data_IF_787959131685
#
_entry.id   IF_787959131685
#
_cell.length_a   1.000
_cell.length_b   1.000
_cell.length_c   1.000
_cell.angle_alpha   90.00
_cell.angle_beta   90.00
_cell.angle_gamma   90.00
#
_symmetry.space_group_name_H-M   'P 1'
#
loop_
_entity.id
_entity.type
_entity.pdbx_description
1 polymer ?
#
# COMPACT_ATOMS: atom_id res chain seq x y z
N UNK A 1 6.67 -16.52 -2.39
CA UNK A 1 7.38 -16.21 -3.36
C UNK A 1 8.60 -15.89 -3.31
N UNK A 2 9.55 -16.25 -4.46
CA UNK A 2 11.23 -16.24 -3.83
C UNK A 2 11.26 -14.66 -4.38
N UNK A 3 11.51 -14.00 -3.28
CA UNK A 3 11.47 -12.27 -4.38
C UNK A 3 12.57 -11.72 -3.42
N UNK A 4 13.37 -11.33 -4.06
CA UNK A 4 14.82 -10.43 -3.19
C UNK A 4 14.40 -9.04 -2.44
N UNK A 5 15.54 -9.24 -1.66
CA UNK A 5 15.17 -8.04 -0.69
C UNK A 5 14.83 -6.69 -1.16
N UNK A 6 15.71 -6.98 -2.32
CA UNK A 6 15.62 -5.39 -3.22
C UNK A 6 14.45 -5.27 -3.65
N UNK A 7 13.80 -6.55 -4.15
CA UNK A 7 12.75 -6.51 -5.05
C UNK A 7 11.25 -6.53 -4.17
N UNK A 8 11.71 -6.83 -2.71
CA UNK A 8 10.32 -6.21 -1.93
C UNK A 8 10.30 -4.92 -1.36
N UNK A 9 11.19 -4.33 -1.33
CA UNK A 9 11.81 -2.79 -1.22
C UNK A 9 11.00 -2.05 -2.05
N UNK A 10 11.08 -2.17 -3.59
CA UNK A 10 10.69 -1.54 -4.74
C UNK A 10 9.02 -1.54 -4.62
N UNK A 11 8.47 -2.96 -3.95
CA UNK A 11 7.24 -2.97 -3.86
C UNK A 11 6.45 -2.37 -2.65
N UNK A 12 7.32 -2.02 -1.59
CA UNK A 12 7.12 -1.06 -0.31
C UNK A 12 6.87 0.19 -0.62
N UNK A 13 8.40 0.64 -1.80
CA UNK A 13 8.07 2.17 -2.00
C UNK A 13 7.12 2.18 -3.04
N UNK A 14 6.33 1.03 -3.92
CA UNK A 14 5.56 1.66 -4.92
C UNK A 14 4.01 1.33 -4.05
N UNK A 15 3.77 0.85 -3.01
CA UNK A 15 2.45 0.75 -2.34
C UNK A 15 2.53 2.17 -1.99
N UNK A 16 3.60 2.68 -0.94
CA UNK A 16 3.48 3.72 -0.51
C UNK A 16 3.62 5.16 -1.37
N UNK A 17 3.81 5.09 -2.39
CA UNK A 17 3.56 5.82 -2.82
C UNK A 17 2.08 6.12 -3.92
N UNK A 18 1.68 4.72 -4.14
CA UNK A 18 0.07 4.88 -4.23
C UNK A 18 -1.38 4.88 -3.36
N UNK A 19 -0.76 4.84 -1.60
CA UNK A 19 -1.77 4.75 -0.92
C UNK A 19 -1.18 6.66 -0.83
N UNK A 20 -0.43 7.09 -0.80
CA UNK A 20 -0.54 8.80 -0.65
C UNK A 20 -0.76 9.39 -2.07
N UNK A 21 -0.87 9.22 -3.24
CA UNK A 21 -1.73 9.47 -4.63
C UNK A 21 -3.52 9.27 -4.11
N UNK A 22 -3.66 8.18 -3.71
CA UNK A 22 -5.16 7.87 -2.95
C UNK A 22 -5.67 8.73 -1.81
N UNK A 23 -4.81 9.12 -0.75
CA UNK A 23 -5.13 9.78 0.41
C UNK A 23 -5.17 11.22 -0.35
N UNK A 24 -4.23 11.48 -1.54
CA UNK A 24 -4.09 13.10 -2.03
C UNK A 24 -5.51 13.58 -2.37
N UNK A 25 -6.26 12.10 -3.04
CA UNK A 25 -7.07 12.43 -3.98
C UNK A 25 -8.48 12.57 -3.30
N UNK A 26 -8.65 11.44 -2.35
CA UNK A 26 -9.16 11.67 -1.18
C UNK A 26 -9.83 12.96 -0.73
N UNK A 27 -8.28 13.30 -0.41
CA UNK A 27 -8.35 15.18 0.53
C UNK A 27 -8.75 16.11 -0.48
N UNK A 28 -8.82 16.04 -1.99
CA UNK A 28 -8.60 16.85 -2.91
C UNK A 28 -10.33 16.90 -3.53
N UNK A 29 -10.33 15.76 -3.50
CA UNK A 29 -11.87 15.64 -4.54
C UNK A 29 -13.03 15.54 -3.97
N UNK A 30 -13.03 14.71 -2.17
CA UNK A 30 -14.49 14.64 -1.68
C UNK A 30 -14.82 16.46 -1.65
N UNK A 31 -14.52 17.46 -1.76
CA UNK A 31 -15.35 18.64 -2.39
C UNK A 31 -15.51 18.95 -3.57
N UNK A 32 -15.46 18.16 -4.96
CA UNK A 32 -15.40 18.86 -6.08
C UNK A 32 -15.91 17.15 -6.85
N UNK A 33 -17.16 16.93 -6.47
CA UNK A 33 -17.67 16.07 -8.01
C UNK A 33 -17.52 14.21 -7.65
N UNK A 34 -16.77 13.90 -6.74
CA UNK A 34 -16.38 12.44 -6.64
C UNK A 34 -18.00 12.15 -5.91
N UNK A 35 -18.52 10.70 -6.47
CA UNK A 35 -19.14 10.71 -5.95
C UNK A 35 -18.72 9.47 -4.69
N UNK A 36 -20.46 9.31 -3.85
CA UNK A 36 -20.13 8.65 -2.74
C UNK A 36 -19.68 7.10 -2.79
N UNK A 37 -20.30 6.38 -4.08
CA UNK A 37 -19.45 5.54 -4.32
C UNK A 37 -18.03 5.22 -4.60
N UNK A 38 -17.31 5.65 -5.73
CA UNK A 38 -16.58 6.46 -5.99
C UNK A 38 -15.56 6.63 -4.14
N UNK A 39 -15.86 7.47 -3.63
CA UNK A 39 -15.26 7.33 -2.13
C UNK A 39 -15.17 5.90 -1.19
N UNK A 40 -16.17 5.30 -1.81
CA UNK A 40 -16.51 4.37 -1.05
C UNK A 40 -15.16 3.35 -1.68
N UNK A 41 -15.41 2.89 -2.93
CA UNK A 41 -14.11 2.23 -3.78
C UNK A 41 -12.74 2.67 -3.12
N UNK A 42 -12.80 3.96 -3.45
CA UNK A 42 -11.55 4.88 -2.97
C UNK A 42 -10.91 4.26 -1.28
N UNK A 43 -11.91 4.29 -0.68
CA UNK A 43 -11.81 4.02 0.66
C UNK A 43 -11.25 2.49 1.11
N UNK A 44 -11.87 2.05 0.38
CA UNK A 44 -11.67 0.36 0.35
C UNK A 44 -10.31 -0.16 -0.51
N UNK A 45 -10.03 0.40 -1.13
CA UNK A 45 -8.76 0.23 -2.24
C UNK A 45 -7.20 0.60 -0.99
N UNK A 46 -7.78 1.90 -0.73
CA UNK A 46 -6.66 2.11 0.49
C UNK A 46 -6.30 0.95 1.31
N UNK A 47 -7.70 1.01 1.93
CA UNK A 47 -7.56 -0.04 3.16
C UNK A 47 -6.82 -1.55 3.13
N UNK A 48 -7.29 -1.61 2.01
CA UNK A 48 -6.64 -3.09 1.25
C UNK A 48 -5.00 -2.93 0.73
N UNK A 49 -4.53 -1.73 0.60
CA UNK A 49 -3.53 -1.43 0.45
C UNK A 49 -2.47 -1.09 1.41
N UNK A 50 -2.86 -0.11 2.37
CA UNK A 50 -2.21 -0.41 3.93
C UNK A 50 -1.57 -1.75 4.25
N UNK A 51 -2.84 -2.57 4.30
CA UNK A 51 -2.83 -3.62 4.99
C UNK A 51 -1.92 -4.58 4.20
N UNK A 52 -1.71 -4.47 3.16
CA UNK A 52 -0.89 -4.84 1.98
C UNK A 52 0.75 -5.03 2.15
N UNK A 53 0.59 -3.51 2.89
CA UNK A 53 1.59 -2.94 2.70
C UNK A 53 2.39 -3.25 4.24
N UNK A 54 1.42 -3.68 4.93
CA UNK A 54 1.98 -4.28 7.02
C UNK A 54 2.42 -5.71 6.32
N UNK A 55 1.74 -6.08 5.74
CA UNK A 55 2.25 -7.42 5.53
C UNK A 55 3.89 -7.94 4.71
N UNK A 56 3.72 -6.74 3.72
CA UNK A 56 5.04 -6.86 3.05
C UNK A 56 6.18 -6.42 4.01
N UNK A 57 6.02 -5.35 4.91
CA UNK A 57 7.20 -4.75 6.20
C UNK A 57 7.41 -6.16 7.11
N UNK A 58 6.08 -6.98 7.23
CA UNK A 58 6.40 -7.77 7.95
C UNK A 58 6.93 -9.07 7.73
N UNK A 59 6.94 -9.44 6.46
CA UNK A 59 7.84 -9.80 5.61
C UNK A 59 8.87 -9.62 5.49
N UNK A 60 9.69 -8.53 5.49
CA UNK A 60 11.01 -8.05 5.18
C UNK A 60 11.54 -8.01 6.69
N UNK A 61 10.88 -7.93 7.52
CA UNK A 61 11.55 -7.56 9.33
C UNK A 61 11.80 -9.09 10.09
N UNK A 62 11.06 -9.92 9.51
CA UNK A 62 11.72 -11.15 9.75
C UNK A 62 13.08 -11.88 9.43
N UNK A 63 13.56 -12.03 10.64
CA UNK A 63 14.83 -12.03 10.25
C UNK A 63 15.23 -13.42 9.46
N UNK A 64 15.64 -13.59 7.92
CA UNK A 64 15.99 -14.27 7.45
C UNK A 64 17.09 -15.25 8.33
N UNK A 65 16.29 -16.94 8.36
CA UNK A 65 17.08 -17.66 9.65
C UNK A 65 18.57 -17.91 8.72
N UNK A 66 19.33 -17.41 9.17
CA UNK A 66 20.44 -17.96 8.86
C UNK A 66 20.70 -19.48 8.79
N UNK A 67 20.64 -20.22 7.80
CA UNK A 67 20.97 -21.07 7.51
C UNK A 67 22.17 -21.40 6.59
N UNK A 68 23.22 -21.36 8.35
CA UNK A 68 24.46 -21.93 8.09
C UNK A 68 25.54 -22.76 9.03
#
# INVERSE_FOLDING_TARGET
>A
MNLSPKAMRFMVEALEFRIAAYQNQLDTETGEGISDDEISDLTNDLLFLESLLQELQKALDVPVAKVF
#
